data_IF_345448370895
#
_entry.id   IF_345448370895
#
_cell.length_a   1.000
_cell.length_b   1.000
_cell.length_c   1.000
_cell.angle_alpha   90.00
_cell.angle_beta   90.00
_cell.angle_gamma   90.00
#
_symmetry.space_group_name_H-M   'P 1'
#
loop_
_entity.id
_entity.type
_entity.pdbx_description
1 polymer ?
#
# COMPACT_ATOMS: atom_id res chain seq x y z
N UNK A 1 2.67 22.62 -27.33
CA UNK A 1 2.62 21.50 -26.32
C UNK A 1 3.41 21.52 -25.26
N UNK A 2 3.65 20.88 -24.71
CA UNK A 2 4.67 21.34 -23.28
C UNK A 2 4.85 20.05 -22.77
N UNK A 3 5.75 19.98 -22.20
CA UNK A 3 6.62 18.22 -21.61
C UNK A 3 6.14 18.40 -20.23
N UNK A 4 5.96 16.69 -19.64
CA UNK A 4 5.61 16.77 -18.23
C UNK A 4 5.99 15.13 -18.21
N UNK A 5 6.91 15.37 -17.34
CA UNK A 5 6.89 13.81 -16.65
C UNK A 5 6.48 13.16 -15.57
N UNK A 6 5.67 12.03 -16.11
CA UNK A 6 5.14 11.50 -15.12
C UNK A 6 6.01 10.71 -14.37
N UNK A 7 5.56 9.87 -13.26
CA UNK A 7 5.96 8.81 -12.53
C UNK A 7 4.73 7.28 -12.04
N UNK A 8 5.62 6.36 -12.64
CA UNK A 8 4.70 5.61 -12.59
C UNK A 8 5.53 4.79 -11.25
N UNK A 9 4.33 4.53 -9.84
CA UNK A 9 5.03 4.05 -8.99
C UNK A 9 5.24 2.67 -8.87
N UNK A 10 4.33 1.68 -9.51
CA UNK A 10 4.65 0.33 -9.58
C UNK A 10 6.01 -0.03 -10.85
N UNK A 11 5.84 0.67 -11.61
CA UNK A 11 7.12 -0.35 -12.09
C UNK A 11 8.65 0.96 -11.81
N UNK A 12 8.58 1.82 -10.87
CA UNK A 12 9.55 2.22 -10.75
C UNK A 12 10.09 4.01 -11.97
N UNK A 13 9.38 3.78 -12.80
CA UNK A 13 9.54 4.59 -14.22
C UNK A 13 9.27 5.87 -14.04
N UNK A 14 10.39 6.84 -14.65
CA UNK A 14 9.49 7.84 -15.21
C UNK A 14 9.23 8.13 -16.89
N UNK A 15 8.35 8.30 -17.18
CA UNK A 15 7.80 8.77 -18.97
C UNK A 15 7.57 10.18 -19.19
N UNK A 16 8.02 10.83 -19.90
CA UNK A 16 7.82 11.81 -20.35
C UNK A 16 6.79 11.74 -21.44
N UNK A 17 6.04 12.67 -21.32
CA UNK A 17 5.03 12.82 -22.37
C UNK A 17 4.49 14.16 -22.94
N UNK A 18 4.45 14.52 -24.04
CA UNK A 18 4.22 15.89 -24.49
C UNK A 18 2.55 15.95 -24.62
N UNK A 19 2.31 17.00 -24.57
CA UNK A 19 0.44 17.73 -24.22
C UNK A 19 0.47 19.15 -25.16
N UNK A 20 -0.74 19.02 -24.60
CA UNK A 20 -1.28 20.44 -24.78
C UNK A 20 -2.03 21.03 -23.20
N UNK A 21 -1.88 22.36 -23.20
CA UNK A 21 -2.17 22.48 -21.89
C UNK A 21 -3.51 22.30 -21.40
N UNK A 22 -4.49 21.59 -22.34
CA UNK A 22 -6.01 21.61 -22.25
C UNK A 22 -5.85 19.79 -21.53
N UNK A 23 -4.79 19.23 -22.30
CA UNK A 23 -4.68 17.94 -21.74
C UNK A 23 -4.04 17.48 -20.21
N UNK A 24 -3.16 18.45 -19.93
CA UNK A 24 -2.29 18.87 -18.82
C UNK A 24 -3.04 19.10 -17.80
N UNK A 25 -4.41 20.27 -17.98
CA UNK A 25 -5.30 20.49 -16.79
C UNK A 25 -6.66 19.35 -16.77
N UNK A 26 -6.65 18.47 -17.93
CA UNK A 26 -7.68 17.20 -17.66
C UNK A 26 -7.18 16.50 -17.13
N UNK A 27 -5.88 15.91 -17.15
CA UNK A 27 -4.96 14.79 -16.64
C UNK A 27 -4.98 14.84 -14.90
N UNK A 28 -4.89 16.89 -14.57
CA UNK A 28 -5.25 16.82 -13.08
C UNK A 28 -6.21 16.35 -12.53
N UNK A 29 -7.53 16.61 -13.15
CA UNK A 29 -8.63 16.48 -12.86
C UNK A 29 -9.56 15.15 -12.91
N UNK A 30 -9.26 14.64 -14.05
CA UNK A 30 -9.44 13.03 -14.70
C UNK A 30 -8.42 11.96 -14.83
N UNK A 31 -8.42 11.43 -13.31
CA UNK A 31 -7.75 10.14 -13.09
C UNK A 31 -7.77 9.18 -14.47
N UNK A 32 -8.96 8.44 -14.84
CA UNK A 32 -9.44 8.30 -15.97
C UNK A 32 -7.88 8.22 -17.34
N UNK A 33 -8.14 9.93 -17.70
CA UNK A 33 -7.18 10.35 -18.98
C UNK A 33 -6.15 10.26 -18.26
N UNK A 34 -5.31 10.64 -17.11
CA UNK A 34 -3.87 10.21 -16.57
C UNK A 34 -3.08 8.73 -16.59
N UNK A 35 -4.54 8.05 -16.06
CA UNK A 35 -4.59 6.65 -15.65
C UNK A 35 -3.89 6.11 -17.33
N UNK A 36 -5.11 6.77 -18.51
CA UNK A 36 -5.18 6.11 -19.58
C UNK A 36 -3.70 6.74 -20.26
N UNK A 37 -3.23 8.10 -20.33
CA UNK A 37 -2.12 8.78 -20.63
C UNK A 37 -0.45 8.07 -20.09
N UNK A 38 -0.53 7.79 -18.86
CA UNK A 38 1.01 6.66 -18.51
C UNK A 38 0.88 5.02 -19.08
N UNK A 39 -0.44 4.66 -19.11
CA UNK A 39 -0.41 3.33 -19.97
C UNK A 39 0.11 3.37 -21.43
N UNK A 40 -0.65 4.15 -22.12
CA UNK A 40 -0.32 4.57 -23.31
C UNK A 40 1.57 4.97 -23.56
N UNK A 41 1.66 5.58 -22.75
CA UNK A 41 3.19 6.15 -23.17
C UNK A 41 4.31 4.94 -22.56
N UNK A 42 3.97 3.73 -21.43
CA UNK A 42 4.45 2.86 -21.06
C UNK A 42 4.56 2.18 -22.32
N UNK A 43 3.21 1.52 -22.64
CA UNK A 43 3.31 0.66 -24.10
C UNK A 43 4.44 1.35 -25.06
N UNK A 44 4.43 2.59 -25.85
CA UNK A 44 5.55 2.78 -25.97
C UNK A 44 6.89 2.95 -26.44
N UNK A 45 6.79 2.70 -24.74
CA UNK A 45 8.43 2.50 -24.49
C UNK A 45 9.01 1.28 -24.70
N UNK A 46 7.48 0.11 -24.39
CA UNK A 46 8.11 -1.50 -24.71
C UNK A 46 7.80 -1.93 -26.11
N UNK A 47 7.60 -0.88 -27.26
CA UNK A 47 7.03 -1.60 -28.57
C UNK A 47 8.48 -0.70 -29.34
N UNK A 48 9.66 -1.84 -29.49
CA UNK A 48 10.85 -2.03 -30.35
C UNK A 48 11.61 -2.84 -30.14
N UNK A 49 10.76 -3.96 -30.38
CA UNK A 49 10.30 -5.68 -30.69
C UNK A 49 9.31 -5.91 -30.95
N UNK A 50 9.15 -7.17 -32.12
CA UNK A 50 7.64 -7.63 -32.65
C UNK A 50 6.90 -6.28 -33.41
N UNK A 51 6.90 -5.38 -34.65
CA UNK A 51 5.89 -5.41 -35.08
C UNK A 51 4.82 -6.81 -35.54
N UNK A 52 3.87 -6.39 -35.05
CA UNK A 52 2.68 -6.83 -36.03
C UNK A 52 1.61 -6.67 -35.90
N UNK A 53 0.54 -6.33 -37.15
CA UNK A 53 -0.93 -5.61 -37.13
C UNK A 53 -1.52 -6.25 -37.42
N UNK A 54 -2.95 -6.42 -36.27
CA UNK A 54 -4.32 -6.36 -37.28
C UNK A 54 -5.31 -5.84 -36.31
N UNK A 55 -6.42 -4.68 -36.81
CA UNK A 55 -7.52 -4.36 -36.27
C UNK A 55 -8.59 -4.64 -37.02
N UNK A 56 -9.79 -4.65 -36.05
CA UNK A 56 -11.13 -5.20 -36.11
C UNK A 56 -12.03 -5.01 -34.90
N UNK A 57 -12.72 -3.63 -34.80
CA UNK A 57 -14.03 -3.87 -34.35
C UNK A 57 -14.39 -4.40 -33.21
N UNK A 58 -15.60 -3.97 -32.21
CA UNK A 58 -16.61 -4.44 -31.40
C UNK A 58 -18.20 -4.37 -31.51
N UNK A 59 -18.19 -4.82 -30.99
CA UNK A 59 -20.23 -4.62 -30.55
C UNK A 59 -20.54 -4.88 -28.89
N UNK A 60 -21.85 -3.96 -28.47
CA UNK A 60 -22.52 -4.38 -27.39
C UNK A 60 -23.14 -5.70 -27.31
N UNK A 61 -23.36 -6.14 -25.56
CA UNK A 61 -23.76 -7.34 -25.51
C UNK A 61 -24.10 -7.49 -23.36
N UNK A 62 -25.29 -6.80 -23.18
CA UNK A 62 -26.03 -7.20 -22.01
C UNK A 62 -25.60 -8.18 -21.19
N UNK A 63 -26.62 -7.57 -19.89
CA UNK A 63 -26.32 -8.48 -18.55
C UNK A 63 -27.95 -9.23 -17.99
N UNK A 64 -27.84 -10.41 -17.51
CA UNK A 64 -28.92 -10.80 -16.90
C UNK A 64 -28.50 -11.34 -15.24
N UNK A 65 -29.04 -11.23 -14.33
CA UNK A 65 -28.96 -11.32 -12.76
C UNK A 65 -29.77 -12.68 -12.95
N UNK A 66 -29.94 -13.16 -11.66
CA UNK A 66 -29.65 -13.46 -10.15
C UNK A 66 -29.33 -13.88 -9.39
N UNK A 67 -29.04 -14.12 -8.13
CA UNK A 67 -30.33 -14.08 -7.11
C UNK A 67 -29.52 -13.79 -5.56
N UNK A 68 -30.25 -13.98 -4.59
CA UNK A 68 -30.53 -13.60 -3.50
C UNK A 68 -30.87 -14.72 -2.09
N UNK A 69 -30.68 -15.01 -0.81
CA UNK A 69 -31.38 -15.52 0.06
C UNK A 69 -30.52 -15.99 1.45
N UNK A 70 -31.01 -15.27 2.68
CA UNK A 70 -29.88 -15.15 4.08
C UNK A 70 -30.22 -15.77 4.95
N UNK A 71 -30.01 -15.46 6.11
CA UNK A 71 -29.64 -15.75 7.82
C UNK A 71 -29.39 -17.43 8.27
N UNK A 72 -29.28 -17.72 9.09
CA UNK A 72 -29.22 -17.38 10.75
C UNK A 72 -28.19 -17.41 11.71
N UNK A 73 -27.74 -16.86 12.67
CA UNK A 73 -26.87 -16.26 13.38
C UNK A 73 -26.49 -17.34 14.60
N UNK A 74 -25.57 -17.97 15.16
CA UNK A 74 -25.27 -17.41 16.35
C UNK A 74 -23.86 -17.37 17.09
N UNK A 75 -23.39 -16.61 18.17
CA UNK A 75 -22.34 -16.21 18.99
C UNK A 75 -22.06 -16.69 19.46
N UNK A 76 -20.45 -16.79 19.67
CA UNK A 76 -19.85 -17.27 21.18
C UNK A 76 -18.67 -16.14 21.46
N UNK A 77 -18.80 -15.69 22.62
CA UNK A 77 -17.43 -14.72 22.92
C UNK A 77 -16.06 -15.46 22.97
N UNK A 78 -15.66 -14.83 22.82
CA UNK A 78 -13.80 -14.59 23.09
C UNK A 78 -12.83 -12.91 22.97
N UNK A 79 -12.87 -12.67 23.86
CA UNK A 79 -12.52 -11.09 24.16
C UNK A 79 -10.68 -10.53 23.25
N UNK A 80 -11.20 -9.77 22.67
CA UNK A 80 -10.38 -8.77 21.55
C UNK A 80 -10.32 -7.27 22.31
N UNK A 81 -10.40 -6.77 22.73
CA UNK A 81 -10.17 -5.11 23.23
C UNK A 81 -9.65 -4.34 22.49
N UNK A 82 -10.53 -4.17 20.94
CA UNK A 82 -10.46 -3.14 19.98
C UNK A 82 -10.63 -1.79 20.51
N UNK A 83 -9.44 -0.98 20.60
CA UNK A 83 -9.21 -0.06 20.80
C UNK A 83 -9.99 1.08 19.44
N UNK A 84 -11.41 1.38 19.57
CA UNK A 84 -12.16 2.05 18.71
C UNK A 84 -10.83 3.70 19.23
N UNK A 85 -10.54 4.36 17.84
CA UNK A 85 -10.38 5.88 18.57
C UNK A 85 -11.01 6.04 17.03
N UNK A 86 -12.46 7.06 17.30
CA UNK A 86 -13.04 8.09 16.93
C UNK A 86 -11.80 9.30 16.02
N UNK A 87 -12.52 9.31 14.53
CA UNK A 87 -11.41 10.08 13.68
C UNK A 87 -11.46 11.34 14.01
N UNK A 88 -11.34 12.05 14.51
CA UNK A 88 -11.17 13.66 14.96
C UNK A 88 -9.27 14.50 15.49
N UNK A 89 -8.98 14.46 14.18
CA UNK A 89 -8.71 16.05 14.29
C UNK A 89 -7.62 16.37 12.77
N UNK A 90 -7.47 17.94 12.46
CA UNK A 90 -7.13 17.55 10.87
C UNK A 90 -5.43 17.97 10.81
N UNK A 91 -4.83 16.48 10.61
CA UNK A 91 -3.51 16.77 9.96
C UNK A 91 -3.83 15.94 8.64
N UNK A 92 -2.69 16.30 7.72
CA UNK A 92 -2.68 15.77 6.53
C UNK A 92 -2.64 14.46 5.99
N UNK A 93 -3.52 13.89 5.74
CA UNK A 93 -3.69 12.57 5.34
C UNK A 93 -3.20 12.08 3.86
N UNK A 94 -2.24 12.65 3.93
CA UNK A 94 -1.17 12.46 2.50
C UNK A 94 -0.83 11.38 2.72
N UNK A 95 -1.24 9.74 1.85
CA UNK A 95 -0.67 8.64 2.47
C UNK A 95 1.14 8.35 1.96
N UNK A 96 1.38 8.55 3.14
CA UNK A 96 3.31 8.37 3.19
C UNK A 96 3.89 7.16 2.33
N UNK A 97 4.43 7.48 1.70
CA UNK A 97 5.01 6.43 0.51
C UNK A 97 6.42 5.94 0.97
N UNK A 98 5.56 4.62 2.20
CA UNK A 98 6.99 3.71 2.67
C UNK A 98 7.72 2.97 1.73
N UNK A 99 8.73 4.19 1.67
CA UNK A 99 10.23 3.04 0.76
C UNK A 99 10.79 2.02 1.58
N UNK A 100 11.61 0.64 0.65
CA UNK A 100 12.24 -0.24 1.93
C UNK A 100 12.92 0.10 2.62
N UNK A 101 13.68 1.15 2.61
CA UNK A 101 14.61 1.71 3.84
C UNK A 101 13.66 2.29 4.92
N UNK A 102 12.26 3.06 4.46
CA UNK A 102 11.58 3.32 5.54
C UNK A 102 11.24 2.70 6.63
N UNK A 103 10.83 1.07 5.54
CA UNK A 103 9.91 0.10 6.30
C UNK A 103 11.35 -0.36 7.01
N UNK A 104 12.70 -0.61 6.36
CA UNK A 104 13.29 -1.17 7.67
C UNK A 104 13.86 -0.48 8.84
N UNK A 105 13.99 0.79 8.63
CA UNK A 105 14.02 1.47 9.87
C UNK A 105 13.21 1.02 10.86
N UNK A 106 11.80 1.54 10.06
CA UNK A 106 10.40 1.29 11.11
C UNK A 106 10.74 0.26 12.40
N UNK A 107 10.82 -1.10 11.23
CA UNK A 107 11.20 -2.28 11.85
C UNK A 107 12.41 -2.62 12.91
N UNK A 108 13.78 -1.96 12.82
CA UNK A 108 14.90 -1.99 13.61
C UNK A 108 14.23 -1.13 14.50
N UNK A 109 13.74 0.02 14.29
CA UNK A 109 13.59 0.87 15.89
C UNK A 109 11.94 0.77 16.26
N UNK A 110 11.23 -0.01 15.99
CA UNK A 110 10.33 -1.02 16.98
C UNK A 110 10.71 -1.97 17.62
N UNK A 111 12.09 -2.98 16.74
CA UNK A 111 12.60 -3.98 17.76
C UNK A 111 13.50 -3.41 19.43
N UNK A 112 13.95 -2.04 18.94
CA UNK A 112 14.26 -1.12 20.28
C UNK A 112 13.60 -0.71 21.22
N UNK A 113 12.50 -0.59 20.81
CA UNK A 113 10.87 0.38 22.08
C UNK A 113 10.28 -1.18 22.08
N UNK A 114 10.30 -2.43 21.80
CA UNK A 114 9.54 -3.28 22.09
C UNK A 114 9.27 -3.43 23.61
N UNK A 115 10.34 -4.03 24.40
CA UNK A 115 10.71 -3.47 26.19
C UNK A 115 9.63 -2.26 26.19
N UNK A 116 9.55 -1.28 25.75
CA UNK A 116 8.47 -0.24 26.52
C UNK A 116 7.31 -0.60 26.58
N UNK A 117 6.57 -1.01 25.31
CA UNK A 117 5.31 -1.63 24.90
C UNK A 117 5.08 -3.09 25.94
N UNK A 118 5.84 -3.43 26.00
CA UNK A 118 5.86 -4.72 27.15
C UNK A 118 6.08 -3.92 28.78
N UNK A 119 6.31 -2.88 29.18
CA UNK A 119 6.61 -2.29 30.62
C UNK A 119 5.50 -1.78 30.85
N UNK A 120 4.20 -1.79 30.36
CA UNK A 120 3.52 -0.95 30.62
C UNK A 120 3.56 0.99 31.12
N UNK A 121 4.85 1.06 31.44
CA UNK A 121 5.24 2.18 32.05
C UNK A 121 4.82 3.48 31.20
N UNK A 122 5.14 3.31 29.79
CA UNK A 122 4.60 4.28 28.67
C UNK A 122 3.34 3.98 27.84
N UNK A 123 2.34 4.86 27.81
CA UNK A 123 1.15 4.82 27.23
C UNK A 123 1.62 4.84 25.59
N UNK A 124 1.02 3.70 24.67
CA UNK A 124 1.29 3.03 23.42
C UNK A 124 1.72 4.72 22.16
N UNK A 125 0.79 5.84 22.38
CA UNK A 125 0.83 6.67 21.88
C UNK A 125 2.18 7.81 22.33
N UNK A 126 2.26 7.59 23.29
CA UNK A 126 3.99 8.46 23.40
C UNK A 126 5.54 7.49 22.83
N UNK A 127 4.94 6.16 22.96
CA UNK A 127 6.61 5.49 22.51
C UNK A 127 6.17 5.15 20.87
N UNK A 128 4.71 5.25 19.97
CA UNK A 128 4.64 5.59 18.39
C UNK A 128 5.44 7.02 18.50
N UNK A 129 4.93 8.38 19.15
CA UNK A 129 5.34 9.47 18.67
C UNK A 129 6.75 9.45 18.78
N UNK A 130 7.77 9.14 19.91
CA UNK A 130 9.30 8.84 20.11
C UNK A 130 9.74 7.75 18.54
N UNK A 131 9.27 6.84 18.60
CA UNK A 131 9.65 6.11 17.36
C UNK A 131 9.47 7.01 16.22
N UNK A 132 8.57 7.69 15.93
CA UNK A 132 8.21 8.86 14.53
C UNK A 132 9.07 9.67 14.70
N UNK A 133 9.68 10.59 15.81
CA UNK A 133 10.87 11.50 15.75
C UNK A 133 11.60 10.80 15.55
N UNK A 134 12.61 9.45 15.93
CA UNK A 134 13.47 8.98 14.87
C UNK A 134 13.43 8.87 14.29
N UNK A 135 12.73 8.56 13.20
CA UNK A 135 12.33 8.21 12.07
C UNK A 135 12.53 9.63 10.97
N UNK A 136 11.84 10.29 11.86
CA UNK A 136 12.15 11.75 11.07
C UNK A 136 13.84 12.47 11.15
N UNK A 137 14.12 11.98 12.13
CA UNK A 137 15.72 12.46 12.28
C UNK A 137 16.82 11.98 11.37
N UNK A 138 16.06 10.56 10.56
CA UNK A 138 16.65 9.86 9.55
C UNK A 138 16.60 10.45 7.89
N UNK A 139 15.40 11.41 8.24
CA UNK A 139 14.83 12.21 6.93
C UNK A 139 13.72 11.20 6.63
N UNK A 140 12.96 10.69 7.19
CA UNK A 140 11.57 10.29 6.97
C UNK A 140 10.02 11.14 7.79
N UNK A 141 9.76 11.40 7.12
CA UNK A 141 8.13 12.34 7.31
C UNK A 141 7.37 11.53 7.74
N UNK A 142 7.02 11.08 9.10
CA UNK A 142 5.78 10.21 8.99
C UNK A 142 5.47 11.14 10.17
N UNK A 143 4.45 10.27 11.14
CA UNK A 143 3.55 10.51 12.18
C UNK A 143 3.74 9.54 13.26
N UNK A 144 3.51 9.41 14.31
CA UNK A 144 3.53 8.03 15.38
C UNK A 144 2.51 7.21 14.56
N UNK A 145 1.05 7.52 14.05
CA UNK A 145 -0.36 6.89 13.51
C UNK A 145 -0.06 6.44 12.51
N UNK A 146 0.77 7.06 11.61
CA UNK A 146 1.46 6.48 10.49
C UNK A 146 2.16 5.30 10.79
N UNK A 147 2.96 5.25 11.58
CA UNK A 147 4.20 4.09 12.13
C UNK A 147 3.09 2.97 12.87
N UNK A 148 2.47 3.25 13.66
CA UNK A 148 1.59 2.05 13.84
C UNK A 148 0.27 1.58 13.09
N UNK A 149 -0.12 2.43 12.18
CA UNK A 149 -1.07 1.96 11.08
C UNK A 149 -0.04 0.79 10.24
N UNK A 150 1.41 1.00 9.96
CA UNK A 150 2.40 0.29 8.91
C UNK A 150 2.77 -0.70 9.24
N UNK A 151 2.75 -0.79 11.04
CA UNK A 151 3.40 -2.07 11.57
C UNK A 151 2.45 -3.00 12.16
N UNK A 152 0.90 -2.64 11.79
CA UNK A 152 0.13 -3.53 11.49
C UNK A 152 -0.54 -3.64 10.57
N UNK A 153 -0.13 -3.16 9.54
CA UNK A 153 -0.12 -3.76 7.74
C UNK A 153 0.81 -4.77 7.62
N UNK A 154 2.07 -4.86 8.16
CA UNK A 154 3.60 -5.54 8.04
C UNK A 154 2.80 -6.95 8.59
N UNK A 155 2.90 -6.64 10.17
CA UNK A 155 2.09 -7.91 10.27
C UNK A 155 0.72 -9.19 10.18
N UNK A 156 -0.19 -8.22 9.60
CA UNK A 156 -0.98 -8.92 8.77
C UNK A 156 -0.48 -9.42 7.46
N UNK A 157 0.66 -8.74 6.69
CA UNK A 157 1.07 -9.68 5.46
C UNK A 157 1.82 -10.80 6.09
N UNK A 158 2.79 -10.68 6.83
CA UNK A 158 3.56 -11.61 7.62
C UNK A 158 2.74 -12.65 7.75
N UNK A 159 1.68 -12.70 8.83
CA UNK A 159 0.80 -13.79 9.14
C UNK A 159 -0.01 -14.24 8.23
N UNK A 160 -0.67 -14.09 6.48
CA UNK A 160 -1.11 -13.90 5.84
C UNK A 160 -0.20 -15.14 5.04
N UNK A 161 0.90 -14.49 4.55
CA UNK A 161 2.03 -15.58 3.88
C UNK A 161 2.31 -16.56 4.70
N UNK A 162 2.35 -16.59 6.31
CA UNK A 162 2.83 -17.79 6.95
C UNK A 162 1.85 -18.54 7.10
N UNK A 163 0.76 -18.19 7.06
CA UNK A 163 -0.64 -19.34 7.42
C UNK A 163 -0.86 -20.07 6.10
N UNK A 164 -1.33 -19.14 4.63
CA UNK A 164 -0.83 -20.01 3.62
C UNK A 164 0.52 -20.58 3.05
N UNK A 165 1.91 -20.52 3.49
CA UNK A 165 2.65 -21.41 3.42
C UNK A 165 3.22 -22.45 4.38
N UNK A 166 1.86 -22.64 5.51
CA UNK A 166 1.40 -23.62 6.15
C UNK A 166 0.61 -24.65 5.96
N UNK A 167 0.07 -24.53 4.76
CA UNK A 167 -0.71 -25.14 4.02
C UNK A 167 -0.20 -26.15 3.10
N UNK A 168 -0.59 -27.63 3.23
CA UNK A 168 0.25 -28.59 2.57
C UNK A 168 -0.56 -28.59 0.85
N UNK A 169 0.36 -28.78 0.10
CA UNK A 169 -0.47 -29.12 -1.48
C UNK A 169 -0.33 -27.57 -1.85
N UNK A 170 0.02 -26.57 -1.62
CA UNK A 170 0.32 -25.40 -2.01
C UNK A 170 1.55 -24.58 -2.00
N UNK A 171 1.18 -23.72 -3.15
CA UNK A 171 2.94 -23.08 -3.83
C UNK A 171 3.61 -22.16 -2.77
N UNK A 172 4.65 -22.02 -2.38
CA UNK A 172 5.36 -21.04 -2.11
C UNK A 172 5.61 -19.72 -2.10
N UNK A 173 5.13 -19.05 -1.43
CA UNK A 173 4.97 -17.62 -1.40
C UNK A 173 5.57 -16.92 -1.25
N UNK A 174 7.02 -15.76 -1.68
CA UNK A 174 7.80 -15.05 -1.05
C UNK A 174 7.21 -13.29 -1.02
N UNK A 175 8.28 -13.24 0.43
CA UNK A 175 7.97 -11.68 0.81
C UNK A 175 9.12 -10.87 1.36
N UNK A 176 9.31 -10.03 0.06
CA UNK A 176 11.22 -8.75 0.63
C UNK A 176 11.13 -8.40 2.26
N UNK A 177 10.22 -8.76 2.94
CA UNK A 177 10.01 -8.36 4.34
C UNK A 177 9.71 -10.09 5.72
N UNK A 178 9.40 -11.04 4.60
CA UNK A 178 9.91 -11.83 5.62
C UNK A 178 10.52 -12.08 6.66
N UNK A 179 12.27 -12.11 6.28
CA UNK A 179 13.09 -12.86 6.93
C UNK A 179 13.05 -11.88 8.28
N UNK A 180 12.71 -10.90 7.62
CA UNK A 180 12.52 -9.20 8.82
C UNK A 180 11.94 -9.80 9.78
N UNK A 181 10.44 -9.79 9.12
CA UNK A 181 9.51 -10.23 10.65
C UNK A 181 10.01 -11.49 11.06
N UNK A 182 10.26 -12.49 10.26
CA UNK A 182 10.88 -13.71 11.09
C UNK A 182 11.84 -13.65 11.97
N UNK A 183 13.04 -12.91 11.86
CA UNK A 183 14.21 -12.63 12.84
C UNK A 183 13.74 -12.12 14.24
N UNK A 184 12.10 -11.01 14.01
CA UNK A 184 11.86 -10.17 15.15
C UNK A 184 10.64 -10.85 15.67
N UNK A 185 10.64 -12.05 15.22
CA UNK A 185 9.29 -13.07 15.56
C UNK A 185 8.18 -12.45 15.81
N UNK A 186 7.66 -11.55 14.97
CA UNK A 186 6.18 -10.37 15.05
C UNK A 186 4.94 -11.06 14.85
#
# INVERSE_FOLDING_TARGET
>A
MEKVSLYDPERDIVVDVTLSPEDILRAQNDLTFATSLLNAAVKDKNITKNTESISIDGHSGSVPTQQITPIVQKPTHETNAEIDISNDDTVDNSMYRWSTAAVLLLLDTYKIFQDKFSSGKYSHKKIWDEISAILVEKGRTTTGLQCAAKLRSLKKSYKSMKDHNNVSGNDRRTWQFYEVQEKLKM
#
